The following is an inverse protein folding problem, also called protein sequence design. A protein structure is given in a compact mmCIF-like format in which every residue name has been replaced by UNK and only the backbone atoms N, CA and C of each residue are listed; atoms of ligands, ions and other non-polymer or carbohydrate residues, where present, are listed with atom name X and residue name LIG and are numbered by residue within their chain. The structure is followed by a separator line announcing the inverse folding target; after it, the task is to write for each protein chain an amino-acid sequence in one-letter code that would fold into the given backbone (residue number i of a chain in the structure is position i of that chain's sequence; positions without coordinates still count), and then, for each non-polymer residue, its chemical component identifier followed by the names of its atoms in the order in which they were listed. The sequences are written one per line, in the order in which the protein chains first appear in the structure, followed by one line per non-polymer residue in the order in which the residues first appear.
data_IF_662810656704
#
_entry.id   IF_662810656704
#
_cell.length_a   1.000
_cell.length_b   1.000
_cell.length_c   1.000
_cell.angle_alpha   90.00
_cell.angle_beta   90.00
_cell.angle_gamma   90.00
#
_symmetry.space_group_name_H-M   'P 1'
#
loop_
_entity.id
_entity.type
_entity.pdbx_description
1 polymer ?
#
# COMPACT_ATOMS: atom_id res chain seq x y z
N UNK A 1 16.77 -173.95 -117.20
CA UNK A 1 17.22 -173.37 -115.75
C UNK A 1 17.64 -172.20 -115.56
N UNK A 2 17.67 -171.46 -116.83
CA UNK A 2 17.68 -169.61 -116.89
C UNK A 2 16.97 -168.75 -116.43
N UNK A 3 15.40 -169.45 -116.44
CA UNK A 3 14.19 -168.24 -116.47
C UNK A 3 13.94 -168.49 -114.80
N UNK A 4 14.14 -169.55 -113.99
CA UNK A 4 13.84 -169.64 -112.24
C UNK A 4 14.95 -168.31 -111.74
N UNK A 5 16.54 -168.54 -112.42
CA UNK A 5 17.39 -167.44 -111.87
C UNK A 5 17.32 -166.35 -112.35
N UNK A 6 16.76 -165.68 -113.20
CA UNK A 6 16.37 -164.69 -113.79
C UNK A 6 14.88 -164.02 -112.65
N UNK A 7 14.18 -164.30 -112.25
CA UNK A 7 13.08 -164.28 -111.53
C UNK A 7 13.52 -164.15 -110.44
N UNK A 8 14.44 -164.66 -110.06
CA UNK A 8 15.04 -164.88 -108.74
C UNK A 8 16.06 -163.48 -108.36
N UNK A 9 16.75 -163.40 -109.37
CA UNK A 9 17.15 -162.26 -109.38
C UNK A 9 16.23 -161.01 -109.68
N UNK A 10 15.21 -160.77 -110.10
CA UNK A 10 14.26 -159.71 -110.07
C UNK A 10 13.74 -159.37 -108.79
N UNK A 11 13.27 -160.76 -108.46
CA UNK A 11 12.46 -160.15 -106.87
C UNK A 11 13.56 -159.97 -106.06
N UNK A 12 14.54 -160.30 -106.01
CA UNK A 12 16.02 -159.59 -104.85
C UNK A 12 16.17 -158.48 -105.15
N UNK A 13 16.20 -157.72 -106.50
CA UNK A 13 16.30 -156.42 -107.23
C UNK A 13 14.90 -155.55 -106.45
N UNK A 14 13.73 -156.20 -106.62
CA UNK A 14 12.15 -155.85 -106.37
C UNK A 14 12.37 -155.43 -105.16
N UNK A 15 13.02 -156.33 -104.24
CA UNK A 15 12.79 -156.13 -102.22
C UNK A 15 14.03 -155.60 -101.86
N UNK A 16 14.98 -155.24 -102.79
CA UNK A 16 15.98 -154.35 -102.14
C UNK A 16 15.57 -152.74 -102.73
N UNK A 17 15.01 -152.82 -103.77
CA UNK A 17 14.23 -151.42 -104.04
C UNK A 17 13.28 -151.37 -103.35
N UNK A 18 12.51 -152.05 -102.80
CA UNK A 18 11.00 -151.74 -102.04
C UNK A 18 11.57 -151.42 -100.31
N UNK A 19 12.87 -152.19 -100.22
CA UNK A 19 13.52 -151.65 -99.31
C UNK A 19 13.87 -150.41 -98.76
N UNK A 20 15.19 -150.03 -100.31
CA UNK A 20 15.72 -148.69 -100.57
C UNK A 20 14.57 -147.77 -100.25
N UNK A 21 12.96 -147.59 -101.05
CA UNK A 21 11.85 -146.96 -101.12
C UNK A 21 11.25 -146.69 -99.63
N UNK A 22 11.34 -148.18 -98.62
CA UNK A 22 11.03 -147.88 -97.22
C UNK A 22 11.79 -147.19 -96.49
N UNK A 23 13.28 -146.93 -96.64
CA UNK A 23 14.30 -146.43 -96.08
C UNK A 23 13.92 -145.00 -95.83
N UNK A 24 13.80 -144.86 -97.48
CA UNK A 24 13.81 -143.18 -97.89
C UNK A 24 12.50 -142.64 -97.36
N UNK A 25 11.52 -143.35 -97.03
CA UNK A 25 10.11 -143.12 -96.50
C UNK A 25 10.24 -143.08 -94.90
N UNK A 26 10.61 -143.40 -94.60
CA UNK A 26 10.87 -143.65 -93.03
C UNK A 26 12.15 -142.49 -92.81
N UNK A 27 13.17 -142.01 -93.69
CA UNK A 27 14.26 -141.10 -93.14
C UNK A 27 13.16 -139.61 -93.45
N UNK A 28 12.41 -139.59 -94.52
CA UNK A 28 12.26 -138.42 -94.75
C UNK A 28 10.43 -138.24 -93.79
N UNK A 29 10.21 -139.09 -93.14
CA UNK A 29 9.34 -139.04 -92.65
C UNK A 29 9.79 -138.89 -90.87
N UNK A 30 10.87 -139.20 -91.01
CA UNK A 30 11.88 -138.96 -89.67
C UNK A 30 11.94 -137.26 -89.48
N UNK A 31 12.92 -136.94 -90.79
CA UNK A 31 13.29 -135.83 -91.08
C UNK A 31 11.80 -134.45 -91.26
N UNK A 32 10.68 -135.07 -91.49
CA UNK A 32 9.16 -134.10 -91.36
C UNK A 32 8.81 -134.37 -90.20
N UNK A 33 8.97 -135.06 -89.04
CA UNK A 33 8.76 -135.19 -87.34
C UNK A 33 9.44 -134.16 -86.67
N UNK A 34 11.00 -134.24 -87.14
CA UNK A 34 11.87 -133.48 -86.62
C UNK A 34 11.36 -132.11 -86.75
N UNK A 35 10.95 -131.80 -88.39
CA UNK A 35 10.78 -130.17 -88.28
C UNK A 35 9.64 -130.02 -87.83
N UNK A 36 8.51 -130.43 -87.27
CA UNK A 36 7.43 -130.46 -86.67
C UNK A 36 7.28 -130.21 -85.44
N UNK A 37 8.42 -131.47 -84.53
CA UNK A 37 8.76 -130.83 -83.59
C UNK A 37 9.65 -129.55 -82.97
N UNK A 38 10.26 -129.03 -84.27
CA UNK A 38 11.27 -127.69 -83.61
C UNK A 38 10.14 -126.71 -84.01
N UNK A 39 9.36 -126.74 -84.89
CA UNK A 39 8.14 -125.63 -85.48
C UNK A 39 7.18 -125.47 -83.60
N UNK A 40 6.61 -127.26 -83.28
CA UNK A 40 6.43 -126.81 -82.48
C UNK A 40 6.80 -126.31 -80.75
N UNK A 41 8.18 -126.69 -81.11
CA UNK A 41 8.95 -125.76 -79.36
C UNK A 41 9.19 -124.55 -79.97
N UNK A 42 9.57 -123.97 -81.32
CA UNK A 42 9.58 -122.65 -81.36
C UNK A 42 8.09 -122.16 -81.61
N UNK A 43 6.69 -122.19 -81.70
CA UNK A 43 5.78 -121.65 -81.41
C UNK A 43 5.37 -121.96 -79.68
N UNK A 44 6.25 -122.60 -78.91
CA UNK A 44 5.71 -122.71 -77.34
C UNK A 44 6.60 -121.94 -76.82
N UNK A 45 7.64 -121.39 -77.29
CA UNK A 45 8.77 -120.53 -77.10
C UNK A 45 8.18 -118.96 -77.57
N UNK A 46 7.39 -118.67 -78.26
CA UNK A 46 6.82 -117.54 -79.08
C UNK A 46 5.42 -117.18 -78.07
N UNK A 47 4.60 -118.50 -78.13
CA UNK A 47 3.69 -118.50 -76.80
C UNK A 47 4.22 -118.18 -75.56
N UNK A 48 5.14 -118.56 -75.42
CA UNK A 48 5.98 -118.30 -73.90
C UNK A 48 6.04 -116.64 -73.63
N UNK A 49 6.74 -115.79 -75.00
CA UNK A 49 7.50 -114.41 -75.01
C UNK A 49 6.06 -113.73 -75.36
N UNK A 50 5.15 -114.03 -75.71
CA UNK A 50 3.95 -113.62 -76.26
C UNK A 50 3.23 -113.52 -74.37
N UNK A 51 3.24 -114.17 -74.09
CA UNK A 51 2.57 -113.90 -72.67
C UNK A 51 3.69 -113.45 -71.47
N UNK A 52 5.14 -113.34 -71.70
CA UNK A 52 5.94 -112.16 -71.13
C UNK A 52 5.39 -111.06 -71.11
N UNK A 53 5.78 -110.45 -72.52
CA UNK A 53 5.37 -109.33 -73.37
C UNK A 53 3.92 -108.81 -72.87
N UNK A 54 2.57 -109.48 -72.85
CA UNK A 54 1.77 -109.35 -72.35
C UNK A 54 1.59 -108.89 -70.95
N UNK A 55 2.24 -109.56 -70.05
CA UNK A 55 2.72 -109.50 -68.45
C UNK A 55 3.36 -108.05 -68.22
N UNK A 56 4.54 -107.64 -69.28
CA UNK A 56 5.22 -106.75 -69.01
C UNK A 56 4.23 -105.39 -68.99
N UNK A 57 3.46 -105.35 -70.31
CA UNK A 57 2.46 -104.54 -71.06
C UNK A 57 1.48 -104.04 -69.76
N UNK A 58 0.62 -104.96 -69.51
CA UNK A 58 -0.01 -104.94 -68.40
C UNK A 58 0.85 -103.90 -66.84
N UNK A 59 2.03 -104.31 -66.58
CA UNK A 59 2.97 -103.88 -65.50
C UNK A 59 2.84 -103.15 -65.70
N UNK A 60 3.55 -102.47 -67.32
CA UNK A 60 4.00 -101.24 -67.46
C UNK A 60 2.80 -100.34 -67.50
N UNK A 61 1.97 -100.63 -67.80
CA UNK A 61 0.54 -99.84 -67.99
C UNK A 61 -0.02 -99.95 -66.04
N UNK A 62 0.12 -100.32 -65.45
CA UNK A 62 -0.52 -100.47 -64.24
C UNK A 62 0.15 -99.46 -63.36
N UNK A 63 2.08 -99.21 -63.83
CA UNK A 63 2.60 -98.55 -63.23
C UNK A 63 2.49 -97.19 -63.84
N UNK A 64 2.32 -97.19 -65.07
CA UNK A 64 2.29 -95.68 -65.87
C UNK A 64 0.43 -94.89 -65.30
N UNK A 65 -0.30 -95.61 -65.25
CA UNK A 65 -1.76 -95.05 -63.96
C UNK A 65 -1.17 -94.85 -63.25
N UNK A 66 -0.89 -95.15 -62.04
CA UNK A 66 -0.68 -95.16 -60.71
C UNK A 66 0.33 -94.12 -60.93
N UNK A 67 1.54 -93.55 -61.68
CA UNK A 67 2.14 -92.31 -61.51
C UNK A 67 1.39 -91.42 -62.79
N UNK A 68 0.42 -91.31 -63.43
CA UNK A 68 -0.31 -90.53 -63.75
C UNK A 68 -1.44 -89.91 -63.05
N UNK A 69 -1.44 -90.84 -61.84
CA UNK A 69 -2.44 -90.70 -60.15
C UNK A 69 -1.53 -89.64 -59.69
N UNK A 70 -0.33 -90.06 -59.49
CA UNK A 70 0.39 -89.54 -58.73
C UNK A 70 0.53 -87.91 -59.06
N UNK A 71 0.81 -87.80 -60.34
CA UNK A 71 1.15 -86.47 -61.41
C UNK A 71 -0.03 -85.45 -60.62
N UNK A 72 -1.31 -85.97 -60.91
CA UNK A 72 -2.78 -85.31 -61.12
C UNK A 72 -2.83 -84.91 -59.03
N UNK A 73 -2.28 -85.31 -58.19
CA UNK A 73 -2.44 -85.55 -57.13
C UNK A 73 -1.55 -84.27 -56.84
N UNK A 74 -0.20 -84.19 -57.13
CA UNK A 74 0.89 -83.47 -57.01
C UNK A 74 0.81 -81.89 -57.39
N UNK A 75 -0.11 -82.17 -58.67
CA UNK A 75 -0.22 -80.58 -59.26
C UNK A 75 -1.64 -80.16 -58.21
N UNK A 76 -2.54 -81.15 -58.09
CA UNK A 76 -3.46 -80.44 -57.00
C UNK A 76 -3.33 -79.53 -55.94
N UNK A 77 -2.20 -80.33 -55.29
CA UNK A 77 -1.71 -80.00 -54.11
C UNK A 77 -1.03 -78.81 -54.63
N UNK A 78 0.29 -78.41 -55.66
CA UNK A 78 1.35 -77.51 -56.12
C UNK A 78 -0.04 -75.95 -56.26
N UNK A 79 -1.27 -76.78 -57.28
CA UNK A 79 -2.22 -75.74 -56.75
C UNK A 79 -2.58 -75.18 -56.06
N UNK A 80 -3.22 -76.01 -55.10
CA UNK A 80 -3.87 -75.08 -53.57
C UNK A 80 -2.59 -74.22 -52.81
N UNK A 81 -1.69 -74.85 -53.06
CA UNK A 81 -0.36 -74.09 -52.51
C UNK A 81 0.10 -73.19 -52.74
N UNK A 82 -0.01 -72.79 -54.09
CA UNK A 82 -0.20 -71.61 -54.95
C UNK A 82 -0.68 -70.81 -54.61
N UNK A 83 -2.12 -71.02 -54.54
CA UNK A 83 -3.13 -70.12 -53.94
C UNK A 83 -2.94 -69.93 -52.54
N UNK A 84 -2.48 -70.43 -51.77
CA UNK A 84 -2.19 -69.89 -50.34
C UNK A 84 -1.69 -69.29 -50.20
N UNK A 85 -0.09 -69.19 -51.01
CA UNK A 85 0.82 -67.97 -51.03
C UNK A 85 0.28 -66.94 -51.60
N UNK A 86 -0.18 -66.92 -52.59
CA UNK A 86 -0.83 -65.73 -53.11
C UNK A 86 -1.82 -65.04 -51.89
N UNK A 87 -2.55 -65.36 -51.18
CA UNK A 87 -3.38 -65.47 -50.54
C UNK A 87 -2.70 -64.53 -48.72
N UNK A 88 -1.69 -65.59 -48.66
CA UNK A 88 -0.99 -64.98 -48.00
C UNK A 88 0.36 -63.74 -47.90
N UNK A 89 0.66 -63.78 -49.30
CA UNK A 89 1.18 -62.62 -50.10
C UNK A 89 0.38 -61.03 -49.98
N UNK A 90 -1.30 -61.33 -50.30
CA UNK A 90 -2.03 -60.07 -50.27
C UNK A 90 -2.25 -59.74 -48.29
N UNK A 91 -2.12 -60.73 -47.46
CA UNK A 91 -2.58 -60.55 -46.11
C UNK A 91 -1.40 -59.54 -45.47
N UNK A 92 0.01 -60.35 -46.30
CA UNK A 92 1.38 -59.49 -45.84
C UNK A 92 1.23 -58.07 -46.13
N UNK A 93 0.82 -57.72 -47.51
CA UNK A 93 0.77 -56.64 -47.96
C UNK A 93 -0.61 -55.45 -47.40
N UNK A 94 -1.86 -56.25 -46.86
CA UNK A 94 -2.34 -55.23 -46.17
C UNK A 94 -1.76 -55.04 -44.71
N UNK A 95 -1.14 -56.02 -44.21
CA UNK A 95 -0.88 -55.75 -42.50
C UNK A 95 0.41 -54.64 -43.00
N UNK A 96 1.30 -54.91 -43.83
CA UNK A 96 2.46 -53.58 -43.99
C UNK A 96 1.73 -52.05 -44.01
N UNK A 97 0.72 -52.35 -44.94
CA UNK A 97 0.16 -51.34 -45.00
C UNK A 97 -0.46 -50.45 -43.91
N UNK A 98 -1.06 -51.70 -43.35
CA UNK A 98 -1.72 -50.86 -41.59
C UNK A 98 -0.59 -50.46 -40.70
N UNK A 99 0.18 -51.07 -40.61
CA UNK A 99 1.64 -51.06 -39.83
C UNK A 99 2.30 -49.36 -40.25
N UNK A 100 2.61 -49.38 -41.64
CA UNK A 100 2.81 -47.95 -41.87
C UNK A 100 1.92 -46.76 -41.51
N UNK A 101 0.57 -47.08 -41.41
CA UNK A 101 -0.35 -45.86 -41.37
C UNK A 101 -0.25 -45.41 -39.63
N UNK A 102 -0.16 -46.93 -39.10
CA UNK A 102 -0.25 -46.80 -38.01
C UNK A 102 1.18 -45.85 -37.08
N UNK A 103 2.45 -46.54 -37.62
CA UNK A 103 3.78 -45.65 -37.26
C UNK A 103 3.45 -44.33 -37.53
N UNK A 104 3.34 -43.59 -38.65
CA UNK A 104 2.65 -42.36 -39.23
C UNK A 104 1.97 -41.32 -38.36
N UNK A 105 0.72 -42.34 -37.49
CA UNK A 105 0.17 -41.92 -36.78
C UNK A 105 0.40 -41.56 -35.17
N UNK A 106 1.35 -42.78 -34.72
CA UNK A 106 2.24 -42.60 -33.89
C UNK A 106 3.28 -41.26 -33.83
N UNK A 107 4.33 -41.14 -34.91
CA UNK A 107 5.02 -39.80 -35.23
C UNK A 107 4.35 -38.58 -35.10
N UNK A 108 2.99 -38.58 -35.45
CA UNK A 108 1.99 -37.20 -35.15
C UNK A 108 1.61 -37.24 -33.94
N UNK A 109 0.98 -38.20 -32.81
CA UNK A 109 0.82 -37.74 -31.60
C UNK A 109 1.64 -37.61 -30.93
N UNK A 110 3.29 -38.13 -30.87
CA UNK A 110 4.38 -37.73 -30.46
C UNK A 110 4.96 -36.45 -30.59
N UNK A 111 4.60 -35.66 -31.93
CA UNK A 111 5.36 -34.47 -31.88
C UNK A 111 3.99 -33.63 -31.70
N UNK A 112 2.70 -33.69 -31.69
CA UNK A 112 1.85 -33.07 -30.64
C UNK A 112 1.80 -33.18 -29.16
N UNK A 113 2.38 -34.05 -28.73
CA UNK A 113 2.42 -34.68 -27.17
C UNK A 113 3.75 -33.63 -26.81
N UNK A 114 5.34 -33.74 -27.55
CA UNK A 114 5.65 -32.72 -27.29
C UNK A 114 5.53 -31.00 -27.65
N UNK A 115 5.03 -31.16 -28.41
CA UNK A 115 4.12 -29.52 -28.45
C UNK A 115 3.24 -28.81 -27.01
N UNK A 116 2.54 -30.11 -26.67
CA UNK A 116 1.73 -29.75 -25.28
C UNK A 116 2.61 -29.52 -24.37
N UNK A 117 3.65 -30.83 -24.50
CA UNK A 117 4.75 -30.86 -23.24
C UNK A 117 5.30 -29.30 -22.95
N UNK A 118 5.74 -28.84 -24.12
CA UNK A 118 6.66 -27.78 -23.86
C UNK A 118 5.68 -26.36 -23.49
N UNK A 119 4.25 -26.21 -24.25
CA UNK A 119 3.71 -25.35 -23.90
C UNK A 119 3.18 -25.22 -21.94
N UNK A 120 3.17 -26.74 -21.92
CA UNK A 120 2.74 -26.64 -20.23
C UNK A 120 3.92 -26.25 -19.31
N UNK A 121 5.14 -26.89 -19.71
CA UNK A 121 6.38 -25.78 -19.17
C UNK A 121 6.62 -24.45 -19.46
N UNK A 122 6.11 -24.15 -20.37
CA UNK A 122 6.06 -22.58 -20.25
C UNK A 122 4.87 -21.86 -19.51
N UNK A 123 3.74 -22.10 -19.69
CA UNK A 123 2.66 -21.98 -18.76
C UNK A 123 3.29 -22.08 -17.28
N UNK A 124 3.87 -22.77 -16.59
CA UNK A 124 4.31 -23.49 -15.64
C UNK A 124 4.89 -22.53 -15.28
N UNK A 125 6.46 -22.07 -15.84
CA UNK A 125 7.41 -20.63 -15.90
C UNK A 125 5.99 -19.39 -15.57
N UNK A 126 5.60 -19.59 -16.30
CA UNK A 126 4.66 -18.16 -16.18
C UNK A 126 3.69 -17.87 -14.94
N UNK A 127 3.02 -19.02 -14.20
CA UNK A 127 2.60 -19.42 -13.54
C UNK A 127 3.17 -18.57 -12.21
N UNK A 128 4.67 -19.84 -12.14
CA UNK A 128 5.56 -19.10 -11.07
C UNK A 128 6.18 -18.09 -11.06
N UNK A 129 6.31 -16.97 -11.90
CA UNK A 129 6.66 -15.35 -12.01
C UNK A 129 5.09 -14.63 -11.55
N UNK A 130 4.21 -15.20 -12.22
CA UNK A 130 2.90 -13.96 -11.87
C UNK A 130 2.99 -14.82 -9.98
N UNK A 131 2.95 -15.69 -9.56
CA UNK A 131 3.04 -16.21 -8.20
C UNK A 131 4.04 -15.65 -7.17
N UNK A 132 5.06 -14.89 -8.05
CA UNK A 132 6.40 -14.45 -7.35
C UNK A 132 6.02 -13.04 -7.36
N UNK A 133 5.40 -12.20 -8.26
CA UNK A 133 5.08 -11.24 -8.57
C UNK A 133 3.91 -10.69 -7.50
N UNK A 134 2.92 -11.75 -7.48
CA UNK A 134 1.75 -11.36 -6.53
C UNK A 134 2.36 -11.44 -5.12
N UNK A 135 3.11 -12.05 -4.41
CA UNK A 135 3.63 -12.54 -3.21
C UNK A 135 4.49 -11.12 -2.85
N UNK A 136 5.33 -10.35 -3.72
CA UNK A 136 6.45 -9.01 -3.63
C UNK A 136 4.71 -8.18 -3.81
N UNK A 137 4.11 -8.22 -4.63
CA UNK A 137 2.80 -7.11 -3.93
C UNK A 137 1.99 -6.90 -2.55
N UNK A 138 1.54 -8.34 -2.46
CA UNK A 138 1.10 -8.53 -1.06
C UNK A 138 2.12 -8.09 -0.17
N UNK A 139 3.34 -7.82 0.03
CA UNK A 139 4.63 -7.71 0.91
C UNK A 139 3.93 -6.03 0.87
N UNK A 140 4.18 -5.54 -0.17
CA UNK A 140 4.32 -4.11 -0.52
C UNK A 140 3.29 -3.73 0.11
N UNK A 141 1.99 -4.20 -0.24
CA UNK A 141 0.50 -3.52 0.23
C UNK A 141 0.51 -3.75 1.86
N UNK A 142 1.19 -4.42 2.37
CA UNK A 142 1.07 -4.53 3.75
C UNK A 142 2.21 -3.37 4.39
N UNK A 143 3.29 -3.18 3.76
CA UNK A 143 4.01 -2.00 4.13
C UNK A 143 2.96 -0.77 3.91
N UNK A 144 2.72 -0.68 2.96
CA UNK A 144 1.95 0.54 2.76
C UNK A 144 0.66 0.92 4.16
N UNK A 145 -0.21 -0.06 3.86
CA UNK A 145 -0.93 -0.06 5.20
C UNK A 145 -0.42 0.07 6.42
N UNK A 146 0.72 -0.53 6.63
CA UNK A 146 1.03 0.22 7.92
C UNK A 146 2.12 1.32 7.97
N UNK A 147 2.31 1.82 6.88
CA UNK A 147 2.86 3.57 7.00
C UNK A 147 1.23 4.44 6.76
N UNK A 148 0.35 3.74 6.22
CA UNK A 148 -0.89 4.90 6.25
C UNK A 148 -0.94 4.80 7.73
N UNK A 149 -1.32 3.73 8.01
CA UNK A 149 -1.98 3.04 9.97
C UNK A 149 -1.44 4.97 10.40
N UNK A 150 0.47 4.60 10.32
CA UNK A 150 1.11 5.12 11.46
C UNK A 150 1.24 6.86 11.15
N UNK A 151 0.88 7.21 9.48
CA UNK A 151 0.84 8.46 9.19
C UNK A 151 -0.16 9.39 10.08
N UNK A 152 -1.48 8.66 9.81
CA UNK A 152 -2.87 8.66 10.00
C UNK A 152 -2.64 9.04 11.85
N UNK A 153 -2.10 8.17 12.76
CA UNK A 153 -2.25 7.93 13.95
C UNK A 153 -1.60 9.71 14.37
N UNK A 154 -0.09 9.98 13.73
CA UNK A 154 0.78 10.81 14.14
C UNK A 154 0.00 12.21 13.53
N UNK A 155 -0.98 12.15 12.36
CA UNK A 155 -1.79 13.09 12.04
C UNK A 155 -2.74 13.42 13.47
N UNK A 156 -3.54 12.57 13.87
CA UNK A 156 -4.21 13.11 14.95
C UNK A 156 -3.60 12.83 16.19
N UNK A 157 -2.70 12.35 16.40
CA UNK A 157 -2.13 13.53 17.46
C UNK A 157 -1.47 15.26 17.30
N UNK A 158 -1.03 14.93 15.88
CA UNK A 158 -1.04 16.65 15.61
C UNK A 158 -2.28 17.50 15.69
N UNK A 159 -3.17 17.24 15.71
CA UNK A 159 -4.38 17.75 15.57
C UNK A 159 -5.18 18.07 17.14
N UNK A 160 -4.53 17.06 17.55
CA UNK A 160 -5.04 16.82 19.76
C UNK A 160 -3.96 18.30 19.69
N UNK A 161 -2.91 18.18 19.56
CA UNK A 161 -1.63 19.73 19.61
C UNK A 161 -2.46 20.42 19.63
N UNK A 162 -2.68 20.44 18.75
CA UNK A 162 -3.12 21.85 17.68
C UNK A 162 -4.88 22.51 18.52
N UNK A 163 -5.55 21.73 18.68
CA UNK A 163 -6.47 22.34 19.18
C UNK A 163 -6.26 22.30 21.24
N UNK A 164 -5.62 21.72 21.87
CA UNK A 164 -4.84 22.22 22.73
C UNK A 164 -4.18 23.57 23.32
N UNK A 165 -3.23 23.59 22.23
CA UNK A 165 -2.40 24.90 21.99
C UNK A 165 -3.81 26.25 21.35
N UNK A 166 -4.36 26.08 20.20
CA UNK A 166 -5.79 26.62 20.49
C UNK A 166 -6.76 27.00 20.98
N UNK A 167 -6.68 26.29 22.35
CA UNK A 167 -7.80 26.87 23.45
C UNK A 167 -6.76 27.44 24.70
N UNK A 168 -5.65 27.00 24.59
CA UNK A 168 -4.70 27.74 25.51
C UNK A 168 -4.74 29.21 24.87
N UNK A 169 -4.22 29.60 23.51
CA UNK A 169 -4.49 30.45 23.23
C UNK A 169 -5.56 31.41 23.52
N UNK A 170 -6.55 31.20 23.19
CA UNK A 170 -8.06 31.59 23.48
C UNK A 170 -7.82 32.14 25.29
N UNK A 171 -7.29 31.16 25.87
CA UNK A 171 -7.74 32.18 27.41
C UNK A 171 -6.53 32.54 27.74
N UNK A 172 -5.26 32.56 26.60
CA UNK A 172 -4.47 33.62 27.13
C UNK A 172 -4.88 35.32 26.79
N UNK A 173 -5.62 35.08 25.17
CA UNK A 173 -5.91 36.20 24.72
C UNK A 173 -7.00 37.29 25.55
N UNK A 174 -8.08 36.12 26.50
CA UNK A 174 -8.73 36.52 27.41
C UNK A 174 -8.05 36.83 28.47
N UNK A 175 -7.10 36.23 29.24
CA UNK A 175 -6.47 37.24 30.58
C UNK A 175 -5.94 38.59 29.56
N UNK A 176 -4.74 38.28 28.84
CA UNK A 176 -4.35 40.05 28.36
C UNK A 176 -5.50 40.85 28.38
N UNK A 177 -6.61 40.81 27.33
CA UNK A 177 -7.79 41.62 27.46
C UNK A 177 -8.43 42.11 28.64
N UNK A 178 -8.33 41.36 29.68
CA UNK A 178 -8.59 42.15 31.11
C UNK A 178 -7.48 42.30 31.82
N UNK A 179 -6.72 42.13 31.54
CA UNK A 179 -5.11 42.75 31.91
C UNK A 179 -4.89 44.46 31.63
N UNK A 180 -5.41 44.28 30.11
CA UNK A 180 -5.28 46.04 29.05
C UNK A 180 -6.06 46.51 30.13
N UNK A 181 -7.56 46.09 30.15
CA UNK A 181 -8.93 46.71 30.65
C UNK A 181 -8.15 47.00 31.97
N UNK A 182 -8.02 46.68 32.91
CA UNK A 182 -7.50 46.96 34.61
C UNK A 182 -6.12 47.65 33.97
N UNK A 183 -5.49 48.08 33.25
CA UNK A 183 -4.10 48.78 33.36
C UNK A 183 -4.44 50.34 32.66
N UNK A 184 -5.78 50.15 31.66
CA UNK A 184 -6.29 51.21 31.38
C UNK A 184 -7.18 52.02 31.99
N UNK A 185 -7.99 51.43 32.98
CA UNK A 185 -8.70 51.63 34.26
C UNK A 185 -7.35 52.54 34.96
N UNK A 186 -6.37 51.71 35.30
CA UNK A 186 -5.17 52.47 36.24
C UNK A 186 -4.51 53.55 36.01
N UNK A 187 -4.34 53.94 34.59
CA UNK A 187 -3.87 54.77 34.09
C UNK A 187 -4.95 56.16 33.96
N UNK A 188 -6.71 56.06 33.72
CA UNK A 188 -7.16 57.10 34.36
C UNK A 188 -7.21 57.40 35.26
N UNK A 189 -7.26 56.67 36.25
CA UNK A 189 -7.49 56.95 37.57
C UNK A 189 -5.76 57.89 38.28
N UNK A 190 -4.61 57.43 37.33
CA UNK A 190 -3.50 57.95 37.73
C UNK A 190 -3.47 59.80 36.71
N UNK A 191 -3.88 59.65 35.82
CA UNK A 191 -4.46 60.83 35.28
C UNK A 191 -5.14 61.42 36.06
N UNK A 192 -6.09 61.64 36.78
CA UNK A 192 -7.26 62.14 37.64
C UNK A 192 -6.74 62.85 38.95
N UNK A 193 -5.56 61.22 39.61
CA UNK A 193 -5.03 62.31 40.77
C UNK A 193 -3.77 62.97 40.57
N UNK A 194 -3.15 62.68 38.96
CA UNK A 194 -2.24 64.31 38.54
C UNK A 194 -3.26 65.88 38.75
N UNK A 195 -4.06 65.45 38.06
CA UNK A 195 -5.13 66.65 37.63
C UNK A 195 -5.37 67.22 38.72
N UNK A 196 -5.85 66.33 39.87
CA UNK A 196 -6.29 66.38 41.56
C UNK A 196 -4.65 67.84 42.14
N UNK A 197 -3.75 66.79 41.63
CA UNK A 197 -2.72 66.96 42.71
C UNK A 197 -2.59 68.57 41.85
N UNK A 198 -2.23 68.63 40.70
CA UNK A 198 -1.97 70.09 39.74
C UNK A 198 -3.18 71.16 40.22
N UNK A 199 -4.31 70.46 40.92
CA UNK A 199 -5.32 72.04 40.98
C UNK A 199 -4.90 72.13 42.72
N UNK A 200 -4.79 71.04 43.33
CA UNK A 200 -4.19 71.21 45.13
C UNK A 200 -2.74 72.29 44.85
N UNK A 201 -2.04 72.06 44.18
CA UNK A 201 -0.94 72.88 43.75
C UNK A 201 -1.37 74.46 43.52
N UNK A 202 -1.69 74.59 42.68
CA UNK A 202 -2.23 75.97 42.43
C UNK A 202 -3.20 76.51 43.82
N UNK A 203 -3.70 76.25 44.54
CA UNK A 203 -4.55 76.29 45.60
C UNK A 203 -3.52 76.70 46.27
N UNK A 204 -2.75 75.85 46.98
CA UNK A 204 -1.76 76.04 48.13
C UNK A 204 -0.77 77.28 47.70
N UNK A 205 -0.40 77.49 46.24
CA UNK A 205 0.10 78.74 45.66
C UNK A 205 -0.57 80.27 45.92
N UNK A 206 -2.07 80.00 45.35
CA UNK A 206 -3.03 81.00 45.61
C UNK A 206 -3.08 81.56 47.24
N UNK A 207 -3.47 80.41 48.02
CA UNK A 207 -3.11 80.61 49.85
C UNK A 207 -1.59 81.32 50.59
N UNK A 208 -0.39 80.70 49.45
CA UNK A 208 0.48 81.38 50.19
C UNK A 208 0.60 82.57 49.79
N UNK A 209 -0.07 83.26 48.36
CA UNK A 209 -0.09 84.22 48.22
C UNK A 209 -0.84 85.38 49.02
N UNK A 210 -2.38 84.82 49.58
CA UNK A 210 -2.62 85.50 50.22
C UNK A 210 -2.18 85.65 51.86
N UNK A 211 -1.35 84.21 52.20
CA UNK A 211 -1.06 84.67 53.67
C UNK A 211 0.60 85.60 53.47
N UNK A 212 0.79 85.73 52.48
CA UNK A 212 2.42 86.90 52.44
C UNK A 212 1.25 88.20 52.45
N UNK A 213 -0.34 88.54 51.41
CA UNK A 213 -0.65 89.75 51.90
C UNK A 213 -1.40 90.14 53.44
N UNK A 214 -1.68 88.63 54.30
CA UNK A 214 -1.97 89.33 55.54
C UNK A 214 -1.31 89.59 56.09
N UNK A 215 0.00 88.62 56.03
CA UNK A 215 1.38 89.03 56.83
C UNK A 215 1.92 90.38 56.38
N UNK A 216 2.01 90.97 55.16
CA UNK A 216 2.04 92.75 54.77
C UNK A 216 1.13 93.37 55.58
N UNK A 217 -0.40 93.57 55.65
CA UNK A 217 -1.09 94.12 56.00
C UNK A 217 -1.10 93.98 57.85
N UNK A 218 -0.36 92.81 58.26
CA UNK A 218 -0.49 92.47 59.77
C UNK A 218 0.79 93.63 59.87
N UNK A 219 1.85 94.05 59.63
CA UNK A 219 2.89 94.51 59.50
C UNK A 219 2.63 95.98 59.59
N UNK A 220 1.76 96.22 58.47
CA UNK A 220 1.42 97.64 58.21
C UNK A 220 0.72 98.08 59.39
N UNK A 221 -0.52 97.13 60.05
CA UNK A 221 -1.31 97.27 61.07
C UNK A 221 -0.60 97.61 62.06
N UNK A 222 0.55 96.77 62.48
CA UNK A 222 1.12 96.67 63.93
C UNK A 222 1.91 97.69 63.87
N UNK A 223 2.58 98.24 62.76
CA UNK A 223 3.60 99.68 62.78
C UNK A 223 2.43 100.87 63.14
N UNK A 224 1.04 100.52 62.32
CA UNK A 224 0.39 102.06 62.73
C UNK A 224 0.11 102.20 64.22
N UNK A 225 -0.49 101.00 65.04
CA UNK A 225 -0.33 100.94 66.10
C UNK A 225 0.58 101.46 66.95
N UNK A 226 1.63 101.08 66.81
CA UNK A 226 2.85 101.74 67.46
C UNK A 226 3.30 103.44 66.91
N UNK A 227 2.42 103.53 66.09
CA UNK A 227 2.25 105.10 65.21
C UNK A 227 1.59 106.14 66.69
N UNK A 228 0.40 105.33 66.67
CA UNK A 228 -1.22 105.61 67.34
C UNK A 228 -0.58 105.38 69.15
N UNK A 229 -0.08 104.75 69.36
CA UNK A 229 0.86 104.65 70.71
C UNK A 229 1.76 105.73 70.91
N UNK A 230 2.57 105.88 70.11
CA UNK A 230 3.23 107.14 70.51
C UNK A 230 2.67 108.30 70.66
N UNK A 231 1.93 108.76 69.65
CA UNK A 231 1.05 109.68 69.63
C UNK A 231 -0.26 109.67 70.93
N UNK A 232 -0.57 109.11 71.56
CA UNK A 232 -1.17 108.97 72.46
C UNK A 232 -0.22 109.16 73.70
N UNK A 233 0.85 108.51 73.58
CA UNK A 233 2.27 108.90 74.87
C UNK A 233 2.54 110.60 75.22
N UNK A 234 2.31 110.58 73.76
CA UNK A 234 2.79 112.32 73.81
C UNK A 234 1.59 113.46 74.18
N UNK A 235 0.37 112.76 73.76
CA UNK A 235 -1.24 113.33 73.87
C UNK A 235 -1.53 113.41 75.82
N UNK A 236 -0.99 112.28 76.16
CA UNK A 236 -1.17 112.11 77.56
C UNK A 236 0.10 112.63 78.35
N UNK A 237 1.44 112.63 77.98
CA UNK A 237 2.48 113.98 78.41
C UNK A 237 1.96 115.25 78.84
N UNK A 238 1.74 115.70 77.40
CA UNK A 238 0.72 116.93 77.35
C UNK A 238 -0.61 117.13 78.46
N UNK A 239 -1.36 115.87 78.79
CA UNK A 239 -2.29 116.20 79.62
C UNK A 239 -1.87 116.46 80.44
N UNK A 240 -0.73 115.67 81.12
CA UNK A 240 0.08 115.81 82.38
C UNK A 240 0.27 117.21 82.76
N UNK A 241 1.42 117.69 82.07
CA UNK A 241 2.34 118.95 81.74
C UNK A 241 0.77 120.07 81.63
N UNK A 242 -0.68 119.64 81.08
CA UNK A 242 -1.75 120.82 80.88
C UNK A 242 -2.37 121.15 82.58
N UNK A 243 -2.40 119.74 83.04
CA UNK A 243 -3.04 119.04 84.48
C UNK A 243 -1.93 119.91 85.48
N UNK A 244 -0.67 119.68 85.50
CA UNK A 244 0.42 120.48 86.87
C UNK A 244 0.23 121.98 86.68
N UNK A 245 0.28 122.30 85.08
CA UNK A 245 -0.26 123.86 85.34
C UNK A 245 -1.54 124.93 86.11
N UNK A 246 -2.40 123.56 85.45
CA UNK A 246 -3.98 123.52 86.22
C UNK A 246 -3.72 124.09 87.32
N UNK A 247 -3.23 123.07 88.21
CA UNK A 247 -2.97 122.98 89.34
C UNK A 247 -2.09 124.04 90.46
N UNK A 248 -1.07 124.38 89.43
CA UNK A 248 -0.29 125.46 89.72
C UNK A 248 -0.88 127.05 89.75
N UNK A 249 -1.95 127.34 88.73
CA UNK A 249 -2.78 128.29 88.47
C UNK A 249 -3.80 128.02 89.19
N UNK A 250 -4.61 126.90 89.64
CA UNK A 250 -5.54 126.84 90.82
C UNK A 250 -4.79 127.47 92.63
N UNK A 251 -3.31 127.18 92.52
CA UNK A 251 -3.09 127.52 93.52
C UNK A 251 -2.43 128.64 93.71
N UNK A 252 -2.11 129.93 92.91
CA UNK A 252 -1.99 130.79 92.55
C UNK A 252 -3.25 132.10 92.78
N UNK A 253 -4.59 131.12 92.18
CA UNK A 253 -5.73 131.83 92.40
C UNK A 253 -6.27 131.47 93.76
N UNK A 254 -6.00 130.84 94.38
CA UNK A 254 -6.74 130.25 95.72
C UNK A 254 -5.79 131.44 96.88
N UNK A 255 -4.44 131.60 96.44
CA UNK A 255 -3.85 132.79 97.15
C UNK A 255 -4.34 134.31 96.57
N UNK A 256 -4.40 134.31 95.58
CA UNK A 256 -4.99 135.69 95.33
C UNK A 256 -6.78 135.47 95.77
N UNK A 257 -6.97 134.29 96.19
CA UNK A 257 -8.63 134.94 96.13
C UNK A 257 -8.29 135.05 97.93
N UNK A 258 -7.42 134.13 98.66
CA UNK A 258 -7.26 134.89 99.99
C UNK A 258 -6.50 136.30 100.00
N UNK A 259 -5.83 136.71 99.14
CA UNK A 259 -5.22 138.40 99.28
C UNK A 259 -6.90 139.12 99.22
N UNK A 260 -7.58 138.79 98.80
CA UNK A 260 -8.86 139.53 97.86
C UNK A 260 -9.63 139.54 99.44
N UNK A 261 -9.61 138.32 99.86
CA UNK A 261 -10.66 138.02 100.81
C UNK A 261 -9.76 139.27 102.08
N UNK A 262 -8.65 139.31 102.48
CA UNK A 262 -7.85 139.82 103.15
C UNK A 262 -8.29 141.69 103.08
N UNK A 263 -8.55 141.89 101.56
CA UNK A 263 -8.90 143.12 101.73
C UNK A 263 -9.87 143.46 101.61
N UNK A 264 -10.81 142.43 101.40
CA UNK A 264 -12.03 143.33 101.16
C UNK A 264 -12.48 143.12 102.87
N UNK A 265 -12.07 142.44 103.83
CA UNK A 265 -11.74 142.36 105.04
C UNK A 265 -11.22 144.21 105.55
N UNK A 266 -10.55 144.84 105.17
CA UNK A 266 -9.86 146.20 105.61
C UNK A 266 -10.96 146.84 104.71
N UNK A 267 -11.35 146.55 103.52
CA UNK A 267 -12.52 147.65 102.92
C UNK A 267 -14.19 147.17 103.97
N UNK A 268 -13.69 146.59 104.51
CA UNK A 268 -15.47 146.36 105.24
C UNK A 268 -15.12 147.66 106.41
N UNK A 269 -14.02 146.92 107.33
CA UNK A 269 -13.72 147.83 108.87
C UNK A 269 -13.64 149.33 108.09
N UNK A 270 -12.98 149.84 107.45
CA UNK A 270 -12.97 151.16 106.48
C UNK A 270 -14.07 151.45 106.76
N UNK A 271 -15.26 150.83 105.69
CA UNK A 271 -16.75 151.19 105.86
C UNK A 271 -16.97 151.11 107.33
N UNK A 272 -17.23 150.37 107.91
CA UNK A 272 -17.43 150.35 109.53
C UNK A 272 -16.95 151.60 110.34
N UNK A 273 -15.97 151.95 110.10
CA UNK A 273 -15.18 153.12 110.59
C UNK A 273 -15.88 154.72 109.89
N UNK A 274 -15.90 154.28 108.17
CA UNK A 274 -17.30 155.75 108.13
C UNK A 274 -18.32 155.83 108.60
N UNK A 275 -19.47 154.52 108.81
CA UNK A 275 -20.08 154.46 108.85
C UNK A 275 -20.41 154.99 110.66
N UNK A 276 -19.49 154.90 111.51
CA UNK A 276 -19.31 155.78 112.33
C UNK A 276 -18.99 156.38 112.79
N UNK A 277 -18.59 157.62 111.78
CA UNK A 277 -18.22 159.01 111.46
C UNK A 277 -19.51 159.53 111.25
N UNK A 278 -20.07 158.76 110.12
CA UNK A 278 -21.33 159.40 109.71
C UNK A 278 -22.50 159.58 110.91
N UNK A 279 -22.55 158.45 111.78
CA UNK A 279 -22.89 158.61 112.78
C UNK A 279 -23.00 159.09 113.34
N UNK A 280 -21.80 159.82 113.90
CA UNK A 280 -21.58 161.41 114.77
C UNK A 280 -21.97 162.54 113.91
N UNK A 281 -21.84 162.47 113.19
CA UNK A 281 -22.26 163.43 112.09
C UNK A 281 -23.90 164.32 111.98
N UNK A 282 -24.63 163.32 112.22
CA UNK A 282 -26.16 163.40 112.16
C UNK A 282 -26.62 163.61 113.31
N UNK A 283 -25.78 164.38 114.89
CA UNK A 283 -26.53 164.76 115.81
C UNK A 283 -26.50 166.38 116.32
N UNK A 284 -25.64 167.33 115.09
CA UNK A 284 -25.69 168.66 115.59
C UNK A 284 -26.62 168.97 114.38
N UNK A 285 -27.32 170.20 114.27
CA UNK A 285 -28.53 170.55 113.47
C UNK A 285 -29.54 169.55 112.64
#
# INVERSE_FOLDING_TARGET
MDTIKKKLSQLKADKEKALDEKDVAEASMKEAMERVEQVNDENKELQTRIKQLETELDDTSEKLNTTVIKCEAAEKAQQTAEEEMANLQRKLQLTEEELSRSEERVADLQSKYTDIEQSSEENERQRKVLESRSAADDERMSELETQVMSSKTSLEDSDRKYDEASRKLTVTEEELARSEERSAAFESSLSQMKEELHQLHNNVKSLEAQEEKFTENEEMYEKKVRDLEDKLKVAEDRADIAEESLKSLKTSLDQLEDELMIEKEKVREMTEEMERTIQELNFEV
#
